data_IF_442526479710
#
_entry.id   IF_442526479710
#
_cell.length_a   1.000
_cell.length_b   1.000
_cell.length_c   1.000
_cell.angle_alpha   90.00
_cell.angle_beta   90.00
_cell.angle_gamma   90.00
#
_symmetry.space_group_name_H-M   'P 1'
#
loop_
_entity.id
_entity.type
_entity.pdbx_description
1 polymer ?
#
# COMPACT_ATOMS: atom_id res chain seq x y z
N UNK A 1 1.04 -31.32 27.99
CA UNK A 1 0.90 -29.92 28.02
C UNK A 1 1.10 -29.12 27.20
N UNK A 2 2.43 -29.25 26.18
CA UNK A 2 2.23 -28.28 24.85
C UNK A 2 1.17 -28.11 24.00
N UNK A 3 0.59 -29.16 23.95
CA UNK A 3 -0.63 -29.15 22.83
C UNK A 3 -1.75 -28.12 23.17
N UNK A 4 -2.26 -28.24 24.43
CA UNK A 4 -3.29 -27.23 24.91
C UNK A 4 -2.72 -25.80 24.74
N UNK A 5 -1.25 -25.16 25.31
CA UNK A 5 -0.53 -23.83 24.83
C UNK A 5 -0.64 -23.55 23.51
N UNK A 6 -0.33 -24.81 23.04
CA UNK A 6 0.00 -24.59 21.52
C UNK A 6 -1.64 -24.32 20.74
N UNK A 7 -2.83 -24.84 21.03
CA UNK A 7 -4.28 -24.32 20.52
C UNK A 7 -4.89 -23.32 21.25
N UNK A 8 -4.39 -22.57 22.69
CA UNK A 8 -4.37 -21.84 22.77
C UNK A 8 -3.74 -20.55 22.39
N UNK A 9 -2.51 -20.46 22.06
CA UNK A 9 -1.80 -19.73 21.20
C UNK A 9 -2.67 -19.22 19.75
N UNK A 10 -2.58 -20.88 18.87
CA UNK A 10 -3.49 -20.62 17.22
C UNK A 10 -4.84 -19.85 17.55
N UNK A 11 -5.83 -20.53 18.28
CA UNK A 11 -6.76 -20.21 18.46
C UNK A 11 -7.58 -19.14 18.99
N UNK A 12 -6.86 -18.16 20.17
CA UNK A 12 -7.36 -17.08 20.74
C UNK A 12 -7.55 -15.96 20.48
N UNK A 13 -6.54 -16.06 19.10
CA UNK A 13 -6.46 -14.74 17.70
C UNK A 13 -7.97 -14.21 17.23
N UNK A 14 -8.55 -16.05 16.86
CA UNK A 14 -9.47 -16.07 16.01
C UNK A 14 -10.81 -15.80 17.02
N UNK A 15 -11.01 -15.55 18.47
CA UNK A 15 -12.04 -15.02 18.81
C UNK A 15 -12.85 -14.05 18.90
N UNK A 16 -11.92 -12.90 18.59
CA UNK A 16 -12.09 -11.55 18.88
C UNK A 16 -12.21 -11.47 16.98
N UNK A 17 -13.52 -10.61 17.09
CA UNK A 17 -14.91 -10.38 16.07
C UNK A 17 -13.32 -9.54 14.80
N UNK A 18 -12.69 -8.36 15.24
CA UNK A 18 -11.99 -7.57 14.69
C UNK A 18 -10.47 -8.69 14.04
N UNK A 19 -10.08 -9.52 14.39
CA UNK A 19 -8.97 -10.39 14.41
C UNK A 19 -9.46 -11.41 13.36
N UNK A 20 -10.81 -11.65 13.13
CA UNK A 20 -11.40 -12.76 11.78
C UNK A 20 -11.53 -11.56 10.67
N UNK A 21 -12.06 -10.33 11.26
CA UNK A 21 -12.53 -9.67 10.14
C UNK A 21 -11.04 -9.13 9.04
N UNK A 22 -10.10 -9.22 9.57
CA UNK A 22 -8.49 -8.57 9.70
C UNK A 22 -8.05 -9.78 8.45
N UNK A 23 -8.07 -10.87 8.94
CA UNK A 23 -7.80 -12.48 8.57
C UNK A 23 -8.47 -12.84 7.06
N UNK A 24 -9.74 -12.07 7.40
CA UNK A 24 -10.65 -12.55 6.12
C UNK A 24 -10.37 -11.18 5.31
N UNK A 25 -10.18 -10.15 5.17
CA UNK A 25 -9.88 -9.30 4.49
C UNK A 25 -8.32 -9.40 3.95
N UNK A 26 -7.17 -10.01 4.62
CA UNK A 26 -5.81 -10.49 3.88
C UNK A 26 -6.41 -11.90 3.31
N UNK A 27 -7.35 -13.01 3.15
CA UNK A 27 -7.56 -13.42 2.42
C UNK A 27 -8.19 -13.07 1.18
N UNK A 28 -9.36 -12.65 1.30
CA UNK A 28 -9.60 -11.85 -0.01
C UNK A 28 -9.04 -11.02 -1.05
N UNK A 29 -7.56 -9.93 -0.27
CA UNK A 29 -7.10 -9.32 -0.87
C UNK A 29 -5.87 -9.80 -1.55
N UNK A 30 -5.12 -11.17 -1.02
CA UNK A 30 -4.34 -12.17 -1.52
C UNK A 30 -4.42 -13.11 -2.83
N UNK A 31 -6.02 -13.14 -2.70
CA UNK A 31 -6.35 -14.17 -4.08
C UNK A 31 -6.12 -13.25 -5.40
N UNK A 32 -6.56 -11.84 -5.61
CA UNK A 32 -5.88 -10.97 -6.82
C UNK A 32 -4.93 -10.81 -6.79
N UNK A 33 -3.88 -10.64 -5.62
CA UNK A 33 -2.73 -10.30 -5.19
C UNK A 33 -1.56 -11.12 -5.62
N UNK A 34 -1.94 -12.23 -5.66
CA UNK A 34 -0.44 -13.47 -6.27
C UNK A 34 -0.81 -13.30 -7.11
N UNK A 35 -2.22 -13.46 -7.91
CA UNK A 35 -2.19 -13.50 -9.89
C UNK A 35 -1.61 -12.45 -10.49
N UNK A 36 -1.78 -11.22 -10.17
CA UNK A 36 -0.65 -9.66 -9.86
C UNK A 36 0.38 -9.69 -10.51
N UNK A 37 0.31 -10.51 -8.97
CA UNK A 37 2.38 -10.61 -8.36
C UNK A 37 2.90 -11.56 -9.26
N UNK A 38 2.33 -12.63 -9.91
CA UNK A 38 3.15 -13.39 -10.56
C UNK A 38 3.16 -12.75 -12.44
N UNK A 39 2.10 -12.34 -12.83
CA UNK A 39 2.28 -11.39 -13.82
C UNK A 39 3.06 -9.89 -14.05
N UNK A 40 3.10 -9.64 -13.25
CA UNK A 40 4.27 -8.59 -12.82
C UNK A 40 5.59 -9.09 -12.60
N UNK A 41 5.83 -10.15 -11.91
CA UNK A 41 7.62 -10.70 -11.59
C UNK A 41 7.79 -11.05 -13.62
N UNK A 42 6.86 -12.00 -13.68
CA UNK A 42 6.98 -12.16 -15.22
C UNK A 42 7.31 -11.12 -16.68
N UNK A 43 7.00 -9.96 -16.14
CA UNK A 43 7.20 -8.82 -16.74
C UNK A 43 8.43 -7.85 -16.54
N UNK A 44 8.98 -8.47 -15.44
CA UNK A 44 9.93 -7.67 -15.09
C UNK A 44 10.03 -6.50 -13.86
N UNK A 45 8.62 -6.07 -13.42
CA UNK A 45 8.10 -5.27 -12.68
C UNK A 45 7.70 -5.76 -10.98
N UNK A 46 8.77 -6.53 -10.31
CA UNK A 46 8.76 -6.85 -9.16
C UNK A 46 8.16 -6.20 -8.53
N UNK A 47 8.79 -5.17 -8.09
CA UNK A 47 9.12 -4.11 -7.03
C UNK A 47 7.71 -2.90 -7.79
N UNK A 48 6.65 -2.97 -8.51
CA UNK A 48 5.90 -2.03 -8.52
C UNK A 48 4.48 -2.03 -7.74
N UNK A 49 4.28 -3.48 -6.95
CA UNK A 49 3.55 -2.90 -6.09
C UNK A 49 4.57 -2.43 -4.58
N UNK A 50 5.19 -2.26 -4.53
CA UNK A 50 5.86 -1.86 -3.07
C UNK A 50 6.49 -0.30 -3.31
N UNK A 51 6.18 -0.02 -5.09
CA UNK A 51 6.46 1.34 -5.12
C UNK A 51 5.49 2.45 -5.59
N UNK A 52 4.56 1.69 -5.94
CA UNK A 52 3.00 2.26 -6.00
C UNK A 52 3.11 2.38 -4.38
N UNK A 53 3.01 1.74 -3.05
CA UNK A 53 2.33 2.32 -2.02
C UNK A 53 3.38 3.29 -1.10
N UNK A 54 4.13 3.53 -1.70
CA UNK A 54 5.49 4.11 -1.04
C UNK A 54 5.50 5.65 -1.87
N UNK A 55 4.81 5.81 -3.32
CA UNK A 55 4.41 6.86 -4.16
C UNK A 55 3.85 7.73 -4.08
N UNK A 56 2.12 6.66 -2.98
CA UNK A 56 0.99 7.28 -2.97
C UNK A 56 0.98 8.98 -1.87
N UNK A 57 2.36 8.79 -0.96
CA UNK A 57 2.24 9.62 -0.16
C UNK A 57 1.95 11.13 -0.65
N UNK A 58 2.46 11.52 -1.32
CA UNK A 58 2.35 12.91 -2.09
C UNK A 58 0.79 13.53 -2.28
N UNK A 59 0.47 12.55 -3.66
CA UNK A 59 -1.16 12.26 -3.36
C UNK A 59 -2.26 12.32 -2.36
N UNK A 60 -1.89 11.69 -1.18
CA UNK A 60 -2.39 11.62 0.10
C UNK A 60 -2.37 12.90 0.38
N UNK A 61 -1.61 13.44 1.02
CA UNK A 61 -1.39 15.04 1.99
C UNK A 61 -1.61 15.75 0.97
N UNK A 62 -2.00 16.18 -0.67
CA UNK A 62 -2.34 16.92 -1.70
C UNK A 62 -3.63 16.81 -1.43
N UNK A 63 -4.07 15.39 -1.27
CA UNK A 63 -5.80 15.35 -1.16
C UNK A 63 -6.50 16.19 0.33
N UNK A 64 -5.63 15.81 1.50
CA UNK A 64 -5.36 16.24 2.51
C UNK A 64 -5.98 17.66 2.63
N UNK A 65 -5.20 18.26 1.96
CA UNK A 65 -5.07 20.09 1.97
C UNK A 65 -6.39 20.28 1.47
N UNK A 66 -6.78 19.54 0.32
CA UNK A 66 -7.63 19.95 -0.86
C UNK A 66 -9.30 19.55 -0.54
N UNK A 67 -8.85 18.82 0.96
CA UNK A 67 -10.14 18.10 1.76
C UNK A 67 -11.03 17.08 0.30
N UNK A 68 -10.49 16.80 -0.28
CA UNK A 68 -10.35 15.54 -0.74
C UNK A 68 -10.91 14.16 -0.23
N UNK A 69 -11.17 13.40 -0.56
CA UNK A 69 -11.34 11.43 -0.21
C UNK A 69 -9.71 11.41 -0.04
N UNK A 70 -8.91 11.02 0.91
CA UNK A 70 -7.70 10.33 0.76
C UNK A 70 -7.16 9.37 -0.15
N UNK A 71 -8.76 8.39 -0.51
CA UNK A 71 -8.11 7.34 -1.79
C UNK A 71 -7.88 7.89 -3.00
N UNK A 72 -8.81 9.00 -3.59
CA UNK A 72 -8.71 10.09 -4.81
C UNK A 72 -7.38 10.29 -5.34
N UNK A 73 -6.52 10.90 -3.78
CA UNK A 73 -5.14 10.81 -4.29
C UNK A 73 -4.63 10.05 -4.13
N UNK A 74 -4.36 8.99 -3.15
CA UNK A 74 -3.94 7.88 -3.64
C UNK A 74 -3.69 7.33 -4.42
N UNK A 75 -4.89 7.18 -5.10
CA UNK A 75 -5.32 6.71 -6.48
C UNK A 75 -4.49 8.01 -7.62
N UNK A 76 -4.46 8.87 -7.72
CA UNK A 76 -4.44 9.03 -8.48
C UNK A 76 -2.40 9.42 -8.95
N UNK A 77 -1.84 9.66 -7.76
CA UNK A 77 -0.49 9.28 -7.31
C UNK A 77 -0.06 8.52 -7.76
N UNK A 78 -0.59 6.73 -7.45
CA UNK A 78 -0.26 6.02 -8.29
C UNK A 78 -0.27 5.76 -9.62
N UNK A 79 -1.67 5.87 -9.72
CA UNK A 79 -1.21 6.25 -11.31
C UNK A 79 -0.38 7.25 -11.99
N UNK A 80 -0.04 8.36 -11.47
CA UNK A 80 1.06 8.62 -12.16
C UNK A 80 2.74 8.30 -11.94
N UNK A 81 2.55 7.56 -10.89
CA UNK A 81 4.08 7.07 -10.59
C UNK A 81 4.25 6.08 -11.47
N UNK A 82 3.20 4.91 -11.50
CA UNK A 82 2.98 4.26 -12.74
C UNK A 82 2.92 4.72 -14.58
N UNK A 83 2.72 5.89 -14.73
CA UNK A 83 2.90 6.24 -16.33
C UNK A 83 4.04 6.81 -15.94
N UNK A 84 5.14 7.12 -15.26
CA UNK A 84 6.13 8.41 -14.94
C UNK A 84 6.73 6.46 -15.67
N UNK A 85 6.96 5.90 -14.50
CA UNK A 85 7.52 4.76 -14.33
C UNK A 85 7.78 3.93 -15.99
N UNK A 86 6.56 3.65 -16.38
CA UNK A 86 6.53 3.24 -17.73
C UNK A 86 7.31 3.38 -18.39
N UNK A 87 6.90 5.01 -18.78
CA UNK A 87 7.75 6.02 -20.04
C UNK A 87 8.84 5.88 -19.58
N UNK A 88 9.62 5.79 -18.17
CA UNK A 88 11.21 6.26 -18.22
C UNK A 88 11.90 4.97 -18.57
N UNK A 89 11.22 3.61 -18.26
CA UNK A 89 11.29 2.24 -18.41
C UNK A 89 11.37 1.73 -19.67
N UNK A 90 10.39 2.25 -20.78
CA UNK A 90 10.52 2.06 -22.58
C UNK A 90 11.69 3.02 -23.07
N UNK A 91 11.74 4.10 -22.11
CA UNK A 91 12.94 5.03 -23.15
C UNK A 91 14.07 5.08 -22.44
N UNK A 92 14.49 3.87 -21.73
CA UNK A 92 16.03 4.00 -20.81
C UNK A 92 16.35 2.82 -20.94
N UNK A 93 17.77 2.66 -21.32
CA UNK A 93 18.52 1.06 -21.30
C UNK A 93 18.14 0.28 -19.75
N UNK A 94 18.20 1.03 -18.83
CA UNK A 94 18.04 0.80 -17.25
C UNK A 94 17.00 -0.22 -16.96
N UNK A 95 17.45 -1.39 -16.29
CA UNK A 95 16.37 -2.54 -15.86
C UNK A 95 15.02 -1.66 -15.18
N UNK A 96 14.26 -2.30 -15.53
CA UNK A 96 12.69 -1.50 -15.27
C UNK A 96 12.63 -1.38 -13.68
N UNK A 97 13.00 -2.03 -12.77
CA UNK A 97 13.30 -2.49 -11.69
C UNK A 97 13.84 -1.28 -10.95
N UNK A 98 15.26 -0.71 -11.40
CA UNK A 98 15.95 0.19 -10.94
C UNK A 98 15.18 1.65 -11.28
N UNK A 99 14.32 1.69 -12.63
CA UNK A 99 13.56 2.94 -12.89
C UNK A 99 12.41 2.86 -11.58
N UNK A 100 11.62 2.02 -11.04
CA UNK A 100 10.68 2.05 -10.53
C UNK A 100 11.79 2.39 -9.28
N UNK A 101 12.22 2.31 -8.84
CA UNK A 101 13.77 2.63 -7.01
C UNK A 101 13.49 4.21 -7.30
N UNK A 102 14.09 4.44 -8.43
CA UNK A 102 14.51 5.74 -8.83
C UNK A 102 13.29 6.68 -8.37
N UNK A 103 12.03 6.47 -9.41
CA UNK A 103 10.51 7.04 -9.18
C UNK A 103 10.05 7.41 -8.42
N UNK A 104 9.92 6.05 -7.71
CA UNK A 104 8.82 5.93 -6.33
C UNK A 104 9.67 6.60 -5.18
N UNK A 105 11.28 6.70 -4.87
CA UNK A 105 12.10 7.50 -4.03
C UNK A 105 11.79 8.63 -3.87
N UNK A 106 11.91 9.01 -5.27
CA UNK A 106 11.44 10.61 -5.77
C UNK A 106 9.93 11.00 -5.53
N UNK A 107 9.17 10.59 -5.57
CA UNK A 107 7.78 10.84 -5.22
C UNK A 107 7.51 10.48 -3.42
N UNK A 108 8.39 10.01 -3.24
CA UNK A 108 8.15 9.53 -1.59
C UNK A 108 9.08 10.72 -0.62
N UNK A 109 10.55 10.97 -1.47
CA UNK A 109 10.74 12.22 -0.70
C UNK A 109 10.08 13.68 -1.44
N UNK A 110 9.14 13.65 -2.43
CA UNK A 110 8.27 14.96 -2.72
C UNK A 110 7.22 14.94 -1.34
N UNK A 111 6.93 13.72 -1.29
CA UNK A 111 6.04 13.53 -0.46
C UNK A 111 5.97 14.02 0.54
N UNK A 112 6.85 13.67 1.25
CA UNK A 112 7.86 13.79 3.00
C UNK A 112 7.99 15.20 3.16
N UNK A 113 8.96 15.84 2.26
CA UNK A 113 9.06 17.31 2.43
C UNK A 113 7.36 17.93 2.63
N UNK A 114 6.64 18.04 1.26
CA UNK A 114 5.64 18.11 1.66
C UNK A 114 4.50 18.14 2.74
N UNK A 115 4.85 16.61 3.66
CA UNK A 115 4.30 16.26 4.64
C UNK A 115 4.67 17.19 5.49
N UNK A 116 5.91 17.20 5.89
CA UNK A 116 7.09 17.98 6.77
C UNK A 116 6.72 19.47 6.99
N UNK A 117 6.48 20.30 5.95
CA UNK A 117 6.03 21.63 5.75
C UNK A 117 4.67 21.94 5.73
N UNK A 118 4.12 20.83 5.80
CA UNK A 118 2.18 21.14 5.78
C UNK A 118 1.89 20.49 7.25
N UNK A 119 1.87 21.03 8.80
CA UNK A 119 1.72 20.25 9.62
C UNK A 119 0.25 20.28 9.86
N UNK A 120 0.03 18.65 9.19
CA UNK A 120 -0.71 17.50 8.91
C UNK A 120 -1.32 16.68 10.61
N UNK A 121 -2.07 16.94 10.59
CA UNK A 121 -2.62 15.78 11.89
C UNK A 121 -2.64 14.19 11.06
N UNK A 122 -2.65 14.58 9.95
CA UNK A 122 -2.01 12.95 9.44
C UNK A 122 -1.35 11.76 9.61
N UNK A 123 -1.11 11.04 10.58
CA UNK A 123 -0.85 9.72 11.21
C UNK A 123 0.43 9.55 10.13
N UNK A 124 1.53 9.73 9.58
CA UNK A 124 2.28 8.94 8.36
C UNK A 124 2.24 7.48 8.75
N UNK A 125 2.16 7.03 10.14
CA UNK A 125 2.71 5.62 10.51
C UNK A 125 1.44 4.75 9.46
N UNK A 126 -0.30 5.65 10.02
CA UNK A 126 -1.34 4.65 9.34
C UNK A 126 -1.37 4.76 7.77
N UNK A 127 -0.93 5.64 7.08
CA UNK A 127 -0.40 5.65 5.76
C UNK A 127 0.25 4.31 5.07
N UNK A 128 1.73 4.94 5.70
CA UNK A 128 2.72 3.89 5.34
C UNK A 128 2.36 2.27 5.74
N UNK A 129 2.11 2.05 6.53
CA UNK A 129 2.00 0.85 7.28
C UNK A 129 0.53 0.22 7.06
N UNK A 130 -0.51 0.89 7.06
CA UNK A 130 -1.67 0.65 7.03
C UNK A 130 -2.11 0.37 9.03
N UNK A 131 -3.66 -0.16 8.89
CA UNK A 131 -3.72 -0.37 9.68
C UNK A 131 -5.06 -1.71 9.84
N UNK A 132 -4.34 -2.51 9.97
CA UNK A 132 -5.11 -3.93 9.73
C UNK A 132 -6.52 -4.55 10.32
N UNK A 133 -5.52 -4.20 11.83
CA UNK A 133 -6.44 -4.34 12.82
C UNK A 133 -7.63 -3.26 13.28
N UNK A 134 -7.68 -2.51 12.70
CA UNK A 134 -8.68 -0.91 12.86
C UNK A 134 -9.95 -1.35 11.24
N UNK A 135 -9.87 -2.68 11.10
CA UNK A 135 -10.57 -2.66 9.62
C UNK A 135 -12.12 -2.74 10.23
N UNK A 136 -13.35 -2.08 9.85
CA UNK A 136 -14.66 -2.34 10.31
C UNK A 136 -15.20 -2.88 9.02
N UNK A 137 -16.33 -3.69 9.22
CA UNK A 137 -17.07 -4.38 8.14
C UNK A 137 -17.69 -3.55 6.79
N UNK A 138 -17.55 -2.61 7.17
CA UNK A 138 -17.72 -1.49 5.91
C UNK A 138 -16.27 -1.52 4.73
N UNK A 139 -15.41 -1.97 5.42
CA UNK A 139 -14.10 -1.69 4.91
C UNK A 139 -14.04 -2.54 3.77
N UNK A 140 -14.52 -3.77 4.26
CA UNK A 140 -14.64 -5.36 3.39
C UNK A 140 -15.83 -4.62 1.71
N UNK A 141 -16.21 -4.31 2.03
CA UNK A 141 -17.11 -3.84 0.75
C UNK A 141 -16.23 -3.01 0.05
N UNK A 142 -15.56 -2.11 0.12
CA UNK A 142 -15.07 -0.87 -0.62
C UNK A 142 -13.54 -1.00 -1.10
N UNK A 143 -12.99 -2.23 -0.84
CA UNK A 143 -11.84 -3.09 -0.87
C UNK A 143 -11.62 -4.19 -2.37
#
# INVERSE_FOLDING_TARGET
>A
IFDKTMNYLLLSPLQYPFMLNAFLMVFIISLPASIISCYLVLKGWALLGDAISHAVLPGVVIAYLLGLPLVLGAFVAGMICSLVAGFFSENSRVKKDSVLGVVFSGMFAIGLVLHLKISTDVHLDHILFGNILGIALSDLFVS
#
